data_IF_348472155602
#
_entry.id   IF_348472155602
#
_cell.length_a   1.000
_cell.length_b   1.000
_cell.length_c   1.000
_cell.angle_alpha   90.00
_cell.angle_beta   90.00
_cell.angle_gamma   90.00
#
_symmetry.space_group_name_H-M   'P 1'
#
loop_
_entity.id
_entity.type
_entity.pdbx_description
1 polymer ?
#
# COMPACT_ATOMS: atom_id res chain seq x y z
N UNK A 1 -71.56 12.34 -3.16
CA UNK A 1 -71.33 11.48 -2.21
C UNK A 1 -71.14 10.06 -3.22
N UNK A 2 -71.14 10.11 -4.31
CA UNK A 2 -71.24 8.76 -5.59
C UNK A 2 -69.59 9.01 -6.26
N UNK A 3 -69.12 10.02 -6.19
CA UNK A 3 -67.91 9.57 -7.20
C UNK A 3 -66.54 8.91 -6.25
N UNK A 4 -66.73 9.14 -4.83
CA UNK A 4 -65.90 7.83 -3.92
C UNK A 4 -65.55 6.97 -3.93
N UNK A 5 -66.83 6.21 -4.07
CA UNK A 5 -66.75 4.65 -4.16
C UNK A 5 -66.60 4.03 -5.35
N UNK A 6 -66.56 4.37 -6.51
CA UNK A 6 -66.27 4.16 -7.81
C UNK A 6 -64.60 4.24 -8.24
N UNK A 7 -63.98 5.38 -7.49
CA UNK A 7 -62.91 5.28 -7.39
C UNK A 7 -62.01 4.01 -6.79
N UNK A 8 -62.46 4.10 -5.41
CA UNK A 8 -61.88 2.87 -4.21
C UNK A 8 -62.31 1.53 -5.17
N UNK A 9 -62.88 1.28 -6.18
CA UNK A 9 -63.43 0.28 -6.33
C UNK A 9 -62.45 -0.20 -7.84
N UNK A 10 -61.90 0.93 -8.68
CA UNK A 10 -61.36 1.07 -9.83
C UNK A 10 -59.66 0.90 -9.79
N UNK A 11 -59.57 2.02 -7.77
CA UNK A 11 -58.07 1.27 -7.54
C UNK A 11 -58.11 0.18 -7.58
N UNK A 12 -59.33 -0.69 -6.29
CA UNK A 12 -58.78 -2.50 -5.99
C UNK A 12 -59.02 -3.14 -7.40
N UNK A 13 -59.60 -2.67 -8.58
CA UNK A 13 -60.02 -3.34 -9.61
C UNK A 13 -58.50 -3.37 -10.34
N UNK A 14 -57.96 -2.49 -10.30
CA UNK A 14 -56.73 -2.22 -11.45
C UNK A 14 -55.15 -2.23 -10.70
N UNK A 15 -55.33 -1.49 -9.55
CA UNK A 15 -54.08 -1.53 -8.65
C UNK A 15 -53.78 -2.80 -7.94
N UNK A 16 -54.81 -3.61 -7.12
CA UNK A 16 -54.25 -4.83 -7.00
C UNK A 16 -54.04 -6.30 -7.90
N UNK A 17 -54.73 -6.15 -9.07
CA UNK A 17 -53.74 -7.17 -9.76
C UNK A 17 -52.89 -7.03 -10.51
N UNK A 18 -52.23 -5.59 -10.81
CA UNK A 18 -51.36 -4.88 -11.35
C UNK A 18 -49.76 -4.69 -10.30
N UNK A 19 -50.26 -4.93 -9.09
CA UNK A 19 -49.36 -5.01 -7.70
C UNK A 19 -49.11 -6.55 -7.74
N UNK A 20 -49.84 -7.50 -7.52
CA UNK A 20 -50.08 -8.35 -7.85
C UNK A 20 -48.88 -9.85 -8.88
N UNK A 21 -49.74 -9.15 -10.29
CA UNK A 21 -48.36 -9.42 -11.47
C UNK A 21 -47.27 -8.65 -11.29
N UNK A 22 -46.60 -7.56 -10.95
CA UNK A 22 -45.56 -7.07 -10.21
C UNK A 22 -44.82 -7.71 -9.20
N UNK A 23 -44.97 -8.36 -8.13
CA UNK A 23 -45.16 -9.08 -7.47
C UNK A 23 -44.64 -10.49 -7.95
N UNK A 24 -45.62 -11.02 -8.85
CA UNK A 24 -45.48 -12.59 -9.67
C UNK A 24 -44.08 -12.43 -10.29
N UNK A 25 -43.94 -11.58 -11.01
CA UNK A 25 -43.03 -10.86 -12.42
C UNK A 25 -41.44 -11.08 -10.95
N UNK A 26 -41.19 -10.31 -10.18
CA UNK A 26 -40.66 -10.30 -9.13
C UNK A 26 -40.28 -11.49 -8.59
N UNK A 27 -40.99 -12.39 -8.26
CA UNK A 27 -41.07 -13.60 -7.66
C UNK A 27 -40.65 -14.60 -8.65
N UNK A 28 -40.46 -14.34 -9.97
CA UNK A 28 -40.28 -15.47 -10.31
C UNK A 28 -38.65 -15.10 -11.30
N UNK A 29 -38.67 -13.70 -11.31
CA UNK A 29 -37.16 -13.30 -11.38
C UNK A 29 -36.29 -13.73 -10.14
N UNK A 30 -36.54 -13.77 -9.20
CA UNK A 30 -36.02 -13.88 -7.80
C UNK A 30 -35.79 -15.33 -7.73
N UNK A 31 -36.59 -16.44 -8.69
CA UNK A 31 -36.12 -17.94 -8.79
C UNK A 31 -35.39 -18.16 -9.66
N UNK A 32 -36.13 -17.66 -10.83
CA UNK A 32 -35.14 -18.13 -12.57
C UNK A 32 -33.66 -17.56 -12.17
N UNK A 33 -33.50 -16.45 -11.29
CA UNK A 33 -32.00 -15.18 -11.73
C UNK A 33 -30.90 -15.97 -10.83
N UNK A 34 -31.03 -16.43 -9.60
CA UNK A 34 -30.49 -17.52 -8.83
C UNK A 34 -29.77 -19.34 -9.74
N UNK A 35 -30.63 -19.55 -10.01
CA UNK A 35 -30.91 -20.58 -11.61
C UNK A 35 -30.09 -20.70 -12.60
N UNK A 36 -30.51 -19.72 -13.20
CA UNK A 36 -29.82 -18.78 -14.72
C UNK A 36 -28.39 -18.63 -14.33
N UNK A 37 -28.11 -18.11 -13.08
CA UNK A 37 -26.37 -17.64 -12.44
C UNK A 37 -25.84 -18.93 -12.22
N UNK A 38 -26.59 -19.90 -11.32
CA UNK A 38 -25.70 -21.48 -11.39
C UNK A 38 -25.31 -22.14 -12.58
N UNK A 39 -26.35 -21.75 -13.40
CA UNK A 39 -26.00 -22.60 -14.67
C UNK A 39 -24.98 -22.27 -15.49
N UNK A 40 -24.95 -20.47 -15.23
CA UNK A 40 -23.86 -20.05 -15.68
C UNK A 40 -22.47 -20.28 -15.40
N UNK A 41 -21.92 -20.19 -13.92
CA UNK A 41 -21.12 -20.75 -13.31
C UNK A 41 -20.87 -22.11 -13.34
N UNK A 42 -21.72 -23.19 -13.80
CA UNK A 42 -21.50 -24.21 -13.71
C UNK A 42 -20.80 -24.53 -15.13
N UNK A 43 -21.60 -24.01 -16.24
CA UNK A 43 -21.44 -24.48 -17.54
C UNK A 43 -21.19 -23.21 -18.57
N UNK A 44 -21.89 -22.37 -18.51
CA UNK A 44 -21.33 -20.94 -18.93
C UNK A 44 -19.72 -20.40 -18.50
N UNK A 45 -19.25 -20.41 -17.91
CA UNK A 45 -18.05 -19.50 -17.57
C UNK A 45 -16.86 -20.38 -17.65
N UNK A 46 -17.27 -21.83 -17.33
CA UNK A 46 -15.97 -23.11 -17.14
C UNK A 46 -15.87 -23.26 -19.09
N UNK A 47 -16.93 -23.46 -19.58
CA UNK A 47 -17.33 -23.27 -21.04
C UNK A 47 -16.27 -22.56 -22.06
N UNK A 48 -16.19 -20.95 -21.66
CA UNK A 48 -15.46 -20.05 -22.09
C UNK A 48 -13.90 -20.05 -21.69
N UNK A 49 -13.56 -20.61 -19.91
CA UNK A 49 -12.53 -20.85 -19.71
C UNK A 49 -11.35 -21.69 -20.50
N UNK A 50 -12.34 -22.77 -20.74
CA UNK A 50 -11.73 -23.86 -21.64
C UNK A 50 -11.54 -23.51 -23.01
N UNK A 51 -11.97 -22.09 -23.37
CA UNK A 51 -11.58 -21.95 -24.82
C UNK A 51 -9.96 -20.96 -24.63
N UNK A 52 -9.83 -20.66 -23.53
CA UNK A 52 -8.64 -20.01 -23.53
C UNK A 52 -7.26 -20.56 -23.54
N UNK A 53 -6.62 -20.26 -24.03
CA UNK A 53 -4.75 -20.45 -24.64
C UNK A 53 -4.26 -19.60 -23.88
N UNK A 54 -3.44 -20.17 -22.75
CA UNK A 54 -2.62 -20.02 -21.83
C UNK A 54 -1.06 -20.05 -22.54
N UNK A 55 -0.26 -18.88 -23.52
CA UNK A 55 0.78 -18.97 -23.98
C UNK A 55 1.99 -19.55 -22.81
N UNK A 56 2.68 -20.74 -23.33
CA UNK A 56 3.84 -21.21 -22.64
C UNK A 56 5.08 -20.07 -22.05
N UNK A 57 4.81 -19.56 -23.49
CA UNK A 57 6.16 -18.49 -22.85
C UNK A 57 5.30 -17.14 -23.70
N UNK A 58 4.98 -16.45 -22.52
CA UNK A 58 3.84 -14.90 -22.77
C UNK A 58 4.96 -13.83 -23.42
N UNK A 59 4.59 -13.27 -24.38
CA UNK A 59 5.33 -12.47 -25.00
C UNK A 59 5.02 -11.18 -24.07
N UNK A 60 6.29 -10.82 -23.63
CA UNK A 60 6.65 -9.40 -22.63
C UNK A 60 6.89 -8.53 -23.57
N UNK A 61 6.54 -7.55 -23.99
CA UNK A 61 6.81 -6.59 -24.91
C UNK A 61 7.46 -5.57 -23.88
N UNK A 62 9.05 -5.16 -24.18
CA UNK A 62 9.82 -3.85 -23.49
C UNK A 62 9.01 -2.85 -23.85
N UNK A 63 8.62 -1.78 -22.83
CA UNK A 63 7.57 -0.77 -23.02
C UNK A 63 9.30 0.78 -22.35
N UNK A 64 8.69 1.79 -23.10
CA UNK A 64 9.66 3.08 -22.52
C UNK A 64 8.25 3.77 -21.65
N UNK A 65 9.37 4.21 -20.46
CA UNK A 65 7.99 5.04 -19.43
C UNK A 65 7.35 6.22 -20.06
N UNK A 66 7.67 6.87 -20.81
CA UNK A 66 6.66 7.65 -21.72
C UNK A 66 5.32 6.84 -22.31
N UNK A 67 5.36 5.76 -22.58
CA UNK A 67 4.43 5.16 -23.55
C UNK A 67 3.03 4.59 -22.28
N UNK A 68 3.63 4.36 -21.19
CA UNK A 68 3.28 3.73 -19.85
C UNK A 68 1.64 4.39 -19.84
N UNK A 69 0.49 4.02 -19.76
CA UNK A 69 -0.69 4.81 -19.54
C UNK A 69 -0.47 5.45 -17.99
N UNK A 70 -1.07 6.41 -17.48
CA UNK A 70 -0.78 7.75 -16.49
C UNK A 70 -1.27 6.70 -15.24
N UNK A 71 -2.51 5.57 -15.08
CA UNK A 71 -2.56 5.13 -13.88
C UNK A 71 -1.34 3.92 -13.63
N UNK A 72 -1.19 2.99 -14.87
CA UNK A 72 -0.10 1.98 -14.48
C UNK A 72 1.39 2.56 -14.68
N UNK A 73 1.80 3.94 -14.73
CA UNK A 73 2.99 4.63 -14.60
C UNK A 73 2.50 5.46 -13.01
N UNK A 74 1.65 5.70 -12.31
CA UNK A 74 1.71 6.06 -10.58
C UNK A 74 1.96 5.41 -10.54
N UNK A 75 1.09 3.64 -10.34
CA UNK A 75 1.01 2.54 -9.69
C UNK A 75 2.82 1.87 -9.79
N UNK A 76 3.61 1.83 -10.31
CA UNK A 76 4.82 0.96 -10.82
C UNK A 76 5.70 1.99 -10.67
N UNK A 77 5.53 3.13 -10.47
CA UNK A 77 6.71 4.65 -10.00
C UNK A 77 6.36 4.48 -8.30
N UNK A 78 5.53 4.80 -7.84
CA UNK A 78 5.15 4.33 -6.86
C UNK A 78 5.65 3.16 -5.99
N UNK A 79 5.62 1.98 -6.50
CA UNK A 79 6.53 0.99 -6.43
C UNK A 79 7.65 0.85 -6.19
N UNK A 80 8.12 1.46 -7.30
CA UNK A 80 9.84 1.69 -7.69
C UNK A 80 10.40 2.88 -6.57
N UNK A 81 9.81 3.71 -6.32
CA UNK A 81 9.86 4.66 -5.43
C UNK A 81 10.64 4.48 -4.14
N UNK A 82 9.42 3.40 -3.12
CA UNK A 82 9.19 2.89 -2.22
C UNK A 82 10.22 1.80 -2.32
N UNK A 83 10.74 1.08 -3.31
CA UNK A 83 11.41 0.20 -3.21
C UNK A 83 13.07 0.68 -3.05
N UNK A 84 13.04 1.57 -3.97
CA UNK A 84 14.55 2.68 -4.20
C UNK A 84 15.20 2.99 -3.10
N UNK A 85 14.72 3.37 -1.95
CA UNK A 85 14.91 3.12 -0.17
C UNK A 85 15.84 2.07 0.19
N UNK A 86 15.33 0.98 -0.31
CA UNK A 86 15.68 -0.38 0.22
C UNK A 86 16.61 -0.97 -1.28
N UNK A 87 17.23 -0.26 -2.01
CA UNK A 87 18.58 -0.47 -2.72
C UNK A 87 17.89 -1.30 -3.82
N UNK A 88 16.21 -1.14 -4.25
CA UNK A 88 15.78 -1.83 -5.76
C UNK A 88 16.45 -0.92 -7.32
N UNK A 89 16.87 -1.14 -8.02
CA UNK A 89 16.81 -1.10 -9.66
C UNK A 89 16.14 -1.19 -10.29
N UNK A 90 15.57 -0.77 -11.10
CA UNK A 90 14.63 -0.65 -12.06
C UNK A 90 15.26 -1.45 -13.12
N UNK A 91 14.89 -2.46 -13.71
CA UNK A 91 15.33 -3.27 -14.47
C UNK A 91 15.07 -3.42 -16.07
N UNK A 92 13.49 -3.03 -16.04
CA UNK A 92 12.79 -2.84 -17.43
C UNK A 92 11.39 -2.35 -17.36
N UNK A 93 10.85 -1.96 -17.50
CA UNK A 93 9.24 -2.05 -18.11
C UNK A 93 8.90 -3.01 -19.27
N UNK A 94 7.75 -3.67 -18.39
CA UNK A 94 6.70 -4.46 -19.65
C UNK A 94 5.37 -4.46 -20.01
N UNK A 95 4.68 -4.86 -21.48
CA UNK A 95 3.22 -5.52 -21.91
C UNK A 95 2.98 -6.29 -21.68
N UNK A 96 2.25 -7.07 -20.70
CA UNK A 96 1.99 -8.41 -21.61
C UNK A 96 0.22 -8.34 -21.86
N UNK A 97 -0.32 -8.94 -22.94
CA UNK A 97 -1.73 -8.82 -23.56
C UNK A 97 -2.26 -10.70 -23.36
N UNK A 98 -1.28 -11.41 -22.85
CA UNK A 98 -1.51 -12.60 -23.18
C UNK A 98 -1.91 -13.60 -21.82
N UNK A 99 -1.61 -12.89 -20.83
CA UNK A 99 -1.82 -13.28 -19.50
C UNK A 99 -3.35 -13.47 -18.72
N UNK A 100 -4.04 -11.88 -19.21
CA UNK A 100 -5.33 -11.89 -18.93
C UNK A 100 -5.82 -11.86 -19.92
N UNK A 101 -7.29 -12.69 -19.76
CA UNK A 101 -8.43 -12.52 -20.78
C UNK A 101 -9.01 -11.22 -20.64
N UNK A 102 -8.86 -10.60 -21.78
CA UNK A 102 -9.34 -9.25 -22.01
C UNK A 102 -8.81 -7.95 -20.90
N UNK A 103 -7.52 -8.68 -20.82
CA UNK A 103 -6.54 -7.19 -19.88
C UNK A 103 -5.50 -6.83 -20.66
N UNK A 104 -4.79 -5.83 -20.14
CA UNK A 104 -3.48 -5.60 -20.02
C UNK A 104 -2.62 -6.02 -18.90
N UNK A 105 -1.63 -6.85 -18.92
CA UNK A 105 -0.94 -6.09 -17.63
C UNK A 105 0.49 -5.37 -17.94
N UNK A 106 0.45 -3.85 -17.17
CA UNK A 106 1.85 -3.53 -17.77
C UNK A 106 3.27 -4.07 -15.77
N UNK A 107 3.99 -4.09 -16.17
CA UNK A 107 4.96 -4.66 -15.09
C UNK A 107 5.85 -3.52 -15.06
N UNK A 108 7.06 -3.60 -14.06
CA UNK A 108 7.89 -2.99 -13.58
C UNK A 108 8.62 -4.21 -13.01
N UNK A 109 10.17 -4.78 -13.94
CA UNK A 109 10.44 -5.69 -12.92
C UNK A 109 11.99 -4.42 -12.37
N UNK A 110 11.86 -5.12 -11.01
CA UNK A 110 13.41 -4.64 -10.21
C UNK A 110 14.25 -5.76 -9.42
N UNK A 111 15.31 -5.27 -9.52
CA UNK A 111 16.10 -6.04 -8.87
C UNK A 111 17.45 -5.54 -8.03
N UNK A 112 17.88 -6.40 -6.87
CA UNK A 112 18.43 -5.41 -5.72
C UNK A 112 19.57 -6.22 -6.02
N UNK A 113 20.90 -5.29 -6.41
CA UNK A 113 22.36 -5.96 -6.87
C UNK A 113 22.69 -6.68 -6.46
N UNK A 114 22.39 -6.96 -4.57
CA UNK A 114 23.66 -7.56 -4.31
C UNK A 114 22.43 -8.40 -3.48
N UNK A 115 21.22 -8.82 -3.52
CA UNK A 115 20.69 -9.61 -3.66
C UNK A 115 19.94 -10.64 -3.84
N UNK A 116 19.79 -11.96 -4.20
CA UNK A 116 19.03 -12.67 -4.41
C UNK A 116 17.51 -12.51 -5.06
N UNK A 117 16.73 -11.24 -4.68
CA UNK A 117 15.65 -11.27 -4.65
C UNK A 117 15.25 -10.26 -5.87
N UNK A 118 14.35 -10.65 -6.60
CA UNK A 118 13.71 -10.53 -7.34
C UNK A 118 12.44 -9.65 -7.50
N UNK A 119 11.93 -7.77 -7.58
CA UNK A 119 10.59 -7.42 -7.82
C UNK A 119 10.21 -7.75 -8.95
N UNK A 120 8.79 -7.85 -8.64
CA UNK A 120 7.70 -7.88 -10.21
C UNK A 120 6.65 -6.73 -9.14
N UNK A 121 6.63 -5.18 -9.74
CA UNK A 121 5.45 -4.52 -9.93
C UNK A 121 4.02 -4.47 -10.77
N UNK A 122 3.42 -4.73 -10.85
CA UNK A 122 2.45 -4.91 -11.73
C UNK A 122 0.95 -4.09 -11.51
N UNK A 123 0.70 -4.05 -12.70
CA UNK A 123 -0.84 -3.22 -13.11
C UNK A 123 -1.74 -4.05 -13.52
N UNK A 124 -2.45 -4.18 -13.44
CA UNK A 124 -3.44 -4.77 -14.19
C UNK A 124 -5.08 -4.31 -14.71
N UNK A 125 -5.14 -3.78 -15.86
CA UNK A 125 -6.55 -3.25 -16.18
C UNK A 125 -6.86 -4.45 -17.34
N UNK A 126 -8.12 -4.66 -16.89
CA UNK A 126 -9.34 -5.59 -17.21
C UNK A 126 -10.15 -4.45 -18.24
N UNK A 127 -10.36 -5.06 -19.27
CA UNK A 127 -11.17 -4.48 -20.50
C UNK A 127 -12.93 -4.91 -20.11
N UNK A 128 -13.31 -4.60 -19.12
CA UNK A 128 -14.37 -4.44 -18.27
C UNK A 128 -14.93 -3.55 -17.72
N UNK A 129 -16.08 -3.02 -17.95
CA UNK A 129 -16.42 -1.52 -17.60
C UNK A 129 -16.56 -1.67 -15.89
N UNK A 130 -17.00 -2.90 -15.37
CA UNK A 130 -16.92 -3.08 -13.76
C UNK A 130 -16.30 -3.32 -12.66
N UNK A 131 -15.01 -3.81 -13.46
CA UNK A 131 -13.90 -4.50 -12.86
C UNK A 131 -12.71 -3.24 -12.40
N UNK A 132 -12.57 -3.04 -11.22
CA UNK A 132 -11.27 -1.92 -10.96
C UNK A 132 -10.12 -2.55 -11.68
N UNK A 133 -9.38 -1.44 -12.04
CA UNK A 133 -7.68 -1.87 -12.12
C UNK A 133 -6.88 -2.60 -10.97
N UNK A 134 -6.18 -3.28 -11.14
CA UNK A 134 -5.61 -4.06 -9.82
C UNK A 134 -3.78 -3.77 -9.73
N UNK A 135 -3.28 -3.31 -8.36
CA UNK A 135 -2.28 -3.03 -8.39
C UNK A 135 -1.32 -3.87 -7.65
N UNK A 136 -0.44 -4.61 -7.67
CA UNK A 136 0.33 -5.49 -6.59
C UNK A 136 1.63 -5.70 -6.74
N UNK A 137 2.30 -6.22 -5.74
CA UNK A 137 4.26 -6.71 -5.88
C UNK A 137 3.95 -7.73 -5.67
N UNK A 138 5.06 -8.49 -6.14
CA UNK A 138 5.66 -9.62 -6.03
C UNK A 138 7.39 -9.98 -5.62
N UNK A 139 7.21 -10.55 -4.43
CA UNK A 139 8.89 -10.21 -3.91
C UNK A 139 8.87 -12.14 -4.87
N UNK A 140 10.19 -11.99 -5.15
CA UNK A 140 10.62 -13.56 -5.47
C UNK A 140 11.87 -13.85 -5.13
N UNK A 141 12.11 -15.22 -4.44
CA UNK A 141 14.00 -15.46 -4.21
C UNK A 141 14.02 -16.57 -4.15
N UNK A 142 14.49 -17.67 -5.67
CA UNK A 142 15.04 -19.01 -5.73
C UNK A 142 16.11 -19.12 -4.87
N UNK A 143 15.73 -20.79 -4.29
CA UNK A 143 17.09 -21.17 -3.54
C UNK A 143 18.05 -22.31 -4.47
N UNK A 144 19.06 -22.54 -4.21
CA UNK A 144 19.82 -23.45 -4.34
C UNK A 144 18.92 -24.98 -5.00
N UNK A 145 18.39 -25.39 -4.32
CA UNK A 145 17.20 -26.58 -4.79
C UNK A 145 16.58 -26.71 -5.93
N UNK A 146 15.93 -24.86 -6.19
CA UNK A 146 14.89 -24.72 -6.90
C UNK A 146 14.08 -24.82 -6.56
N UNK A 147 13.55 -24.54 -5.35
CA UNK A 147 12.56 -24.03 -5.10
C UNK A 147 12.57 -22.65 -4.81
N UNK A 148 11.26 -22.09 -5.02
CA UNK A 148 10.92 -20.81 -5.28
C UNK A 148 9.84 -20.06 -4.10
N UNK A 149 10.50 -18.87 -3.47
CA UNK A 149 9.33 -18.44 -2.28
C UNK A 149 9.00 -16.74 -2.72
N UNK A 150 7.72 -16.83 -2.88
CA UNK A 150 7.02 -15.87 -3.78
C UNK A 150 5.86 -15.15 -2.42
N UNK A 151 6.51 -13.61 -2.17
CA UNK A 151 5.51 -12.86 -1.17
C UNK A 151 4.43 -11.62 -2.16
N UNK A 152 3.35 -11.59 -1.88
CA UNK A 152 2.98 -10.51 -2.26
C UNK A 152 1.67 -10.12 -1.83
N UNK A 153 1.16 -9.12 -2.03
CA UNK A 153 -0.02 -8.66 -1.88
C UNK A 153 -1.24 -8.55 -2.77
N UNK A 154 -0.86 -9.20 -3.47
CA UNK A 154 -2.35 -9.26 -4.93
C UNK A 154 -3.61 -9.64 -3.76
N UNK A 155 -4.78 -8.82 -4.07
CA UNK A 155 -6.18 -8.68 -3.63
C UNK A 155 -6.72 -9.63 -4.16
N UNK A 156 -6.44 -11.09 -4.45
CA UNK A 156 -7.04 -11.84 -5.30
C UNK A 156 -6.74 -13.46 -4.86
N UNK A 157 -7.18 -14.41 -4.92
CA UNK A 157 -7.00 -15.50 -4.76
C UNK A 157 -6.55 -16.05 -6.37
N UNK A 158 -4.98 -16.86 -6.53
CA UNK A 158 -5.05 -17.24 -8.00
C UNK A 158 -5.81 -18.40 -8.39
N UNK A 159 -6.57 -18.63 -9.55
CA UNK A 159 -6.99 -19.27 -10.01
C UNK A 159 -6.62 -20.60 -9.75
N UNK A 160 -5.80 -21.22 -10.33
CA UNK A 160 -4.78 -22.33 -9.95
C UNK A 160 -4.00 -22.50 -8.62
N UNK A 161 -3.83 -23.33 -8.14
CA UNK A 161 -3.05 -23.64 -6.97
C UNK A 161 -1.43 -23.30 -7.42
N UNK A 162 -0.30 -23.01 -6.19
CA UNK A 162 0.97 -23.43 -6.77
C UNK A 162 1.24 -24.47 -6.92
N UNK A 163 2.39 -24.56 -8.19
CA UNK A 163 3.23 -26.13 -8.15
C UNK A 163 4.16 -26.13 -6.84
N UNK A 164 4.29 -27.70 -6.71
CA UNK A 164 4.90 -27.74 -5.60
C UNK A 164 6.60 -27.55 -5.26
N UNK A 165 7.07 -27.17 -6.23
CA UNK A 165 8.06 -26.08 -5.88
C UNK A 165 8.38 -24.91 -5.60
N UNK A 166 6.84 -23.86 -5.85
CA UNK A 166 6.39 -22.78 -5.28
C UNK A 166 6.07 -22.62 -4.07
N UNK A 167 6.28 -22.00 -2.99
CA UNK A 167 5.73 -21.37 -1.84
C UNK A 167 5.59 -19.80 -2.19
N UNK A 168 4.27 -19.91 -1.92
CA UNK A 168 3.63 -18.61 -2.34
C UNK A 168 2.86 -18.17 -0.75
N UNK A 169 3.40 -16.89 -0.37
CA UNK A 169 2.93 -15.92 0.47
C UNK A 169 2.36 -15.05 0.31
N UNK A 170 0.65 -14.86 0.39
CA UNK A 170 -0.53 -13.76 -0.08
C UNK A 170 -0.75 -12.96 1.22
N UNK A 171 -0.12 -11.99 1.18
CA UNK A 171 -0.52 -10.97 2.55
C UNK A 171 -1.42 -9.78 1.97
N UNK A 172 -2.78 -10.12 1.59
CA UNK A 172 -3.71 -8.87 0.95
C UNK A 172 -3.60 -7.97 1.68
N UNK A 173 -3.25 -7.62 3.02
CA UNK A 173 -3.94 -6.46 4.13
C UNK A 173 -2.66 -5.62 3.93
N UNK A 174 -1.08 -5.98 3.65
CA UNK A 174 -0.10 -5.14 3.08
C UNK A 174 -0.12 -4.59 2.29
N UNK A 175 -0.26 -3.33 1.74
CA UNK A 175 -0.45 -2.37 0.59
C UNK A 175 1.04 -1.96 0.44
N UNK A 176 1.76 -2.07 1.15
CA UNK A 176 2.76 -1.05 1.74
C UNK A 176 4.28 -1.71 0.68
N UNK A 177 4.72 -1.59 -0.58
CA UNK A 177 6.24 -2.52 -0.62
C UNK A 177 6.61 -2.88 0.44
N UNK A 178 7.70 -1.43 0.86
CA UNK A 178 8.65 -1.73 1.97
C UNK A 178 8.81 -3.03 3.27
N UNK A 179 7.36 -2.52 3.45
CA UNK A 179 6.63 -3.70 4.87
C UNK A 179 6.83 -5.05 4.12
N UNK A 180 6.20 -5.62 2.86
CA UNK A 180 6.30 -6.26 2.42
C UNK A 180 7.72 -7.20 1.68
N UNK A 181 8.53 -6.21 1.45
CA UNK A 181 9.94 -6.50 1.73
C UNK A 181 10.92 -6.89 2.82
N UNK A 182 10.67 -6.32 3.88
CA UNK A 182 10.93 -6.65 4.97
C UNK A 182 10.35 -8.30 5.63
N UNK A 183 9.00 -8.49 5.65
CA UNK A 183 9.06 -9.65 5.94
C UNK A 183 9.54 -10.83 5.12
N UNK A 184 9.06 -10.03 3.98
CA UNK A 184 9.84 -11.14 2.88
C UNK A 184 12.17 -11.20 3.13
N UNK A 185 12.46 -11.25 3.44
CA UNK A 185 13.40 -10.54 3.52
C UNK A 185 13.66 -11.40 5.01
N UNK A 186 12.90 -10.48 6.20
CA UNK A 186 13.42 -11.72 7.37
C UNK A 186 12.78 -13.08 7.46
N UNK A 187 11.77 -13.67 6.28
CA UNK A 187 11.38 -14.69 6.41
C UNK A 187 12.39 -15.71 5.38
N UNK A 188 13.23 -14.98 4.31
CA UNK A 188 14.34 -15.87 3.82
C UNK A 188 15.78 -15.86 4.81
N UNK A 189 15.76 -14.62 5.45
CA UNK A 189 17.08 -15.36 6.12
C UNK A 189 16.79 -16.51 7.34
N UNK A 190 15.57 -16.36 7.53
CA UNK A 190 15.37 -17.64 8.68
C UNK A 190 14.99 -18.68 8.45
N UNK A 191 15.17 -18.86 6.77
CA UNK A 191 15.02 -20.29 6.10
C UNK A 191 16.59 -20.87 6.50
N UNK A 192 16.55 -21.95 6.26
CA UNK A 192 18.26 -22.80 6.10
C UNK A 192 18.39 -23.10 4.90
N UNK A 193 17.88 -22.18 4.02
CA UNK A 193 18.25 -22.96 2.34
C UNK A 193 19.06 -21.96 1.74
N UNK A 194 20.31 -22.14 1.87
CA UNK A 194 20.74 -20.94 0.45
C UNK A 194 20.25 -20.82 -0.69
N UNK A 195 20.35 -19.50 -0.83
CA UNK A 195 19.94 -18.52 -2.22
C UNK A 195 20.45 -18.91 -2.98
N UNK A 196 19.66 -19.33 -3.96
CA UNK A 196 20.61 -19.41 -5.40
C UNK A 196 21.52 -18.07 -6.02
N UNK A 197 22.58 -18.43 -6.39
CA UNK A 197 23.71 -17.51 -7.31
C UNK A 197 22.70 -16.86 -8.10
N UNK A 198 23.08 -15.29 -8.05
CA UNK A 198 22.79 -14.43 -9.05
C UNK A 198 22.68 -14.89 -10.47
N UNK A 199 21.85 -14.83 -11.30
CA UNK A 199 21.52 -15.26 -12.74
C UNK A 199 21.82 -14.03 -13.56
N UNK A 200 23.47 -14.24 -14.10
CA UNK A 200 23.98 -12.50 -14.73
C UNK A 200 22.65 -12.46 -16.20
N UNK A 201 22.61 -13.85 -16.33
CA UNK A 201 21.42 -13.71 -17.48
C UNK A 201 19.92 -12.45 -17.33
N UNK A 202 19.61 -12.45 -16.34
CA UNK A 202 18.57 -11.73 -15.61
C UNK A 202 18.62 -10.19 -15.80
N UNK A 203 19.48 -9.69 -16.04
CA UNK A 203 19.84 -8.33 -16.12
C UNK A 203 20.68 -7.97 -17.93
N UNK A 204 20.71 -9.02 -18.54
CA UNK A 204 20.86 -8.95 -19.50
C UNK A 204 19.58 -9.09 -20.86
N UNK A 205 18.24 -9.95 -19.64
CA UNK A 205 17.03 -10.15 -21.02
C UNK A 205 16.15 -10.25 -19.38
N UNK A 206 15.47 -9.50 -18.82
CA UNK A 206 14.49 -9.40 -18.30
C UNK A 206 13.10 -9.78 -18.49
N UNK A 207 13.06 -9.65 -20.35
CA UNK A 207 11.67 -10.35 -20.80
C UNK A 207 11.75 -12.09 -21.25
N UNK A 208 13.45 -12.25 -21.07
CA UNK A 208 12.94 -13.99 -21.29
C UNK A 208 12.90 -14.29 -19.62
N UNK A 209 13.56 -13.84 -18.43
CA UNK A 209 13.61 -14.48 -17.61
C UNK A 209 11.67 -14.01 -16.90
N UNK A 210 11.37 -13.65 -17.56
CA UNK A 210 9.49 -13.00 -17.02
C UNK A 210 8.82 -14.75 -17.62
N UNK A 211 9.36 -14.85 -19.36
CA UNK A 211 8.78 -15.76 -19.68
C UNK A 211 8.85 -17.22 -19.36
N UNK A 212 10.62 -17.45 -19.08
CA UNK A 212 10.61 -18.61 -18.78
C UNK A 212 10.29 -18.65 -17.39
N UNK A 213 10.04 -18.00 -16.39
CA UNK A 213 9.30 -18.22 -15.22
C UNK A 213 7.66 -18.75 -15.25
N UNK A 214 7.07 -18.29 -16.28
CA UNK A 214 5.89 -18.54 -16.87
C UNK A 214 6.02 -19.77 -17.27
N UNK A 215 6.55 -20.26 -18.16
CA UNK A 215 6.68 -21.39 -19.22
C UNK A 215 7.14 -22.88 -17.52
N UNK A 216 7.70 -22.23 -16.60
CA UNK A 216 8.31 -23.26 -15.89
C UNK A 216 6.83 -23.55 -14.90
N UNK A 217 6.35 -22.18 -14.52
CA UNK A 217 4.41 -22.63 -13.65
C UNK A 217 3.80 -23.40 -14.73
N UNK A 218 3.71 -23.03 -15.98
CA UNK A 218 2.63 -23.57 -16.21
C UNK A 218 2.53 -25.64 -16.90
N UNK A 219 3.80 -25.59 -16.86
CA UNK A 219 4.95 -27.07 -17.10
C UNK A 219 4.28 -27.41 -15.87
N UNK A 220 4.91 -27.13 -15.13
CA UNK A 220 4.51 -27.81 -13.57
C UNK A 220 2.51 -27.96 -13.55
N UNK A 221 1.99 -27.43 -13.98
CA UNK A 221 0.48 -27.34 -14.17
C UNK A 221 -0.02 -28.16 -14.98
N UNK A 222 0.76 -28.38 -16.17
CA UNK A 222 0.96 -29.58 -16.92
C UNK A 222 0.91 -30.33 -16.26
N UNK A 223 2.17 -31.14 -15.33
CA UNK A 223 2.29 -32.28 -14.87
C UNK A 223 1.65 -32.54 -14.18
N UNK A 224 0.72 -31.67 -13.01
CA UNK A 224 0.27 -31.80 -12.54
C UNK A 224 -1.28 -32.15 -12.35
N UNK A 225 -1.46 -31.68 -13.81
CA UNK A 225 -2.76 -32.35 -14.71
C UNK A 225 -3.98 -31.23 -14.18
N UNK A 226 -3.53 -29.99 -14.19
CA UNK A 226 -4.78 -29.04 -13.90
C UNK A 226 -4.55 -28.27 -15.36
N UNK A 227 -3.39 -27.94 -16.34
CA UNK A 227 -3.50 -27.70 -18.20
C UNK A 227 -3.12 -29.43 -18.72
N UNK A 228 -3.58 -29.04 -19.71
CA UNK A 228 -3.42 -29.69 -21.04
C UNK A 228 -2.91 -28.90 -22.37
N UNK A 229 -1.90 -29.63 -22.15
CA UNK A 229 -0.52 -29.00 -23.80
C UNK A 229 -1.66 -29.06 -25.11
N UNK A 230 -1.69 -27.57 -25.44
CA UNK A 230 -1.97 -27.95 -27.29
C UNK A 230 -1.63 -28.78 -27.75
N UNK A 231 -1.87 -29.40 -29.30
CA UNK A 231 -1.18 -30.38 -29.97
C UNK A 231 0.10 -29.75 -30.43
N UNK A 232 0.19 -28.26 -31.23
CA UNK A 232 1.19 -27.73 -31.43
C UNK A 232 2.56 -27.43 -30.63
N UNK A 233 2.15 -27.56 -29.43
CA UNK A 233 3.05 -27.77 -28.84
C UNK A 233 3.42 -26.10 -27.96
N UNK A 234 2.61 -24.82 -28.47
CA UNK A 234 2.87 -23.53 -27.78
C UNK A 234 2.22 -23.04 -26.81
N UNK A 235 0.88 -23.17 -26.66
CA UNK A 235 -0.05 -23.42 -25.12
C UNK A 235 -0.06 -24.20 -24.56
N UNK A 236 -1.52 -23.86 -23.32
CA UNK A 236 -1.26 -25.05 -22.58
C UNK A 236 -3.18 -24.19 -22.62
N UNK A 237 -4.04 -25.41 -22.12
CA UNK A 237 -5.28 -25.29 -21.98
C UNK A 237 -5.92 -25.76 -20.82
N UNK A 238 -6.58 -24.82 -19.79
CA UNK A 238 -7.28 -25.77 -18.68
C UNK A 238 -8.10 -26.91 -18.98
N UNK A 239 -7.65 -27.74 -17.90
CA UNK A 239 -8.71 -29.04 -17.96
C UNK A 239 -10.04 -28.83 -17.59
N UNK A 240 -11.75 -29.36 -17.67
CA UNK A 240 -12.61 -29.31 -17.44
C UNK A 240 -12.86 -28.95 -15.64
N UNK A 241 -12.07 -29.43 -15.04
CA UNK A 241 -12.55 -30.06 -13.46
C UNK A 241 -11.40 -28.39 -13.28
N UNK A 242 -10.54 -28.11 -13.79
CA UNK A 242 -9.77 -26.80 -13.28
C UNK A 242 -10.12 -25.34 -13.97
N UNK A 243 -10.91 -25.48 -14.89
CA UNK A 243 -11.59 -24.51 -15.29
C UNK A 243 -13.43 -24.31 -14.34
N UNK A 244 -13.83 -25.74 -13.56
CA UNK A 244 -14.63 -25.21 -12.71
C UNK A 244 -14.30 -24.63 -11.73
N UNK A 245 -13.27 -25.38 -10.64
CA UNK A 245 -12.23 -25.32 -9.65
C UNK A 245 -11.92 -23.62 -9.89
N UNK A 246 -11.50 -23.20 -11.34
CA UNK A 246 -11.25 -21.54 -11.41
C UNK A 246 -12.05 -20.96 -11.06
N UNK A 247 -13.47 -20.96 -11.37
CA UNK A 247 -14.86 -20.29 -11.76
C UNK A 247 -15.12 -20.40 -10.20
N UNK A 248 -15.50 -21.26 -9.49
CA UNK A 248 -15.70 -21.37 -7.93
C UNK A 248 -14.66 -20.35 -6.74
N UNK A 249 -13.15 -20.31 -7.47
CA UNK A 249 -12.26 -19.63 -6.73
C UNK A 249 -12.22 -17.98 -6.75
N UNK A 250 -13.24 -17.58 -7.99
CA UNK A 250 -12.85 -16.68 -8.69
C UNK A 250 -14.52 -15.39 -8.38
N UNK A 251 -15.25 -16.53 -7.74
CA UNK A 251 -16.67 -16.10 -7.71
C UNK A 251 -17.03 -15.93 -6.43
N UNK A 252 -17.65 -14.50 -5.88
CA UNK A 252 -17.90 -13.83 -5.04
C UNK A 252 -19.58 -14.92 -4.76
N UNK A 253 -19.47 -15.28 -2.69
CA UNK A 253 -18.80 -15.47 -2.03
C UNK A 253 -17.69 -16.33 -1.90
N UNK A 254 -17.43 -17.28 -2.50
CA UNK A 254 -16.14 -17.94 -2.19
C UNK A 254 -14.93 -17.43 -2.44
N UNK A 255 -14.78 -16.43 -3.74
CA UNK A 255 -13.57 -15.55 -3.34
C UNK A 255 -12.94 -14.62 -2.20
N UNK A 256 -13.71 -14.41 -1.31
CA UNK A 256 -13.62 -14.08 -0.29
C UNK A 256 -12.97 -14.75 0.51
N UNK A 257 -13.49 -16.11 1.10
CA UNK A 257 -13.19 -17.12 1.96
C UNK A 257 -11.74 -17.66 1.66
N UNK A 258 -11.79 -17.59 -0.35
CA UNK A 258 -10.05 -18.21 -0.44
C UNK A 258 -9.22 -16.87 -0.07
N UNK A 259 -9.57 -16.05 -0.23
CA UNK A 259 -8.43 -15.13 0.08
C UNK A 259 -8.06 -15.06 1.65
N UNK A 260 -9.02 -15.07 2.25
CA UNK A 260 -8.86 -14.93 3.68
C UNK A 260 -8.19 -16.36 4.14
N UNK A 261 -8.14 -17.46 3.95
CA UNK A 261 -7.80 -18.65 4.00
C UNK A 261 -6.14 -18.28 3.72
N UNK A 262 -6.03 -18.15 2.04
CA UNK A 262 -5.00 -18.06 1.89
C UNK A 262 -4.19 -16.86 2.69
N UNK A 263 -4.06 -15.37 3.15
CA UNK A 263 -4.34 -14.71 3.90
C UNK A 263 -3.45 -15.65 5.24
N UNK A 264 -4.69 -16.28 6.05
CA UNK A 264 -4.38 -16.65 7.46
C UNK A 264 -3.23 -17.83 7.57
N UNK A 265 -3.48 -18.47 6.24
CA UNK A 265 -2.66 -19.43 6.03
C UNK A 265 -0.93 -18.59 5.90
N UNK A 266 -0.93 -17.87 5.25
CA UNK A 266 0.47 -17.15 4.89
C UNK A 266 0.82 -16.49 6.75
N UNK A 267 -0.02 -15.60 7.08
CA UNK A 267 0.13 -15.38 8.27
C UNK A 267 0.64 -16.18 9.98
N UNK A 268 -0.09 -17.29 9.81
CA UNK A 268 0.10 -18.76 10.24
C UNK A 268 1.73 -19.65 9.96
N UNK A 269 2.30 -19.48 8.72
CA UNK A 269 3.76 -19.57 8.26
C UNK A 269 4.77 -18.65 8.68
N UNK A 270 3.95 -17.48 8.66
CA UNK A 270 5.38 -16.16 9.18
C UNK A 270 5.13 -16.13 10.78
N UNK A 271 4.07 -16.55 11.36
CA UNK A 271 4.42 -16.10 12.73
C UNK A 271 5.08 -17.80 13.29
N UNK A 272 4.96 -18.96 12.86
CA UNK A 272 5.48 -19.99 12.90
C UNK A 272 7.16 -19.75 12.43
N UNK A 273 7.66 -19.09 11.96
CA UNK A 273 9.08 -17.91 11.95
C UNK A 273 9.47 -17.22 12.96
N UNK A 274 8.44 -16.88 13.49
CA UNK A 274 8.77 -15.99 14.53
C UNK A 274 8.45 -14.25 14.15
N UNK A 275 7.48 -14.10 12.35
CA UNK A 275 7.53 -13.05 11.74
C UNK A 275 6.12 -12.55 12.44
N UNK A 276 6.25 -10.95 13.50
CA UNK A 276 4.72 -10.75 13.75
C UNK A 276 3.98 -9.40 12.39
N UNK A 277 3.23 -10.06 11.62
CA UNK A 277 2.51 -9.84 10.56
C UNK A 277 1.77 -8.58 10.79
N UNK A 278 1.44 -8.63 12.05
CA UNK A 278 0.31 -7.29 12.85
C UNK A 278 0.96 -5.92 12.58
N UNK A 279 2.02 -5.92 12.89
CA UNK A 279 2.91 -4.56 12.84
C UNK A 279 2.86 -4.28 11.38
N UNK A 280 2.89 -4.47 10.22
CA UNK A 280 2.92 -4.60 8.82
C UNK A 280 1.52 -4.15 8.33
N UNK A 281 0.33 -4.07 9.09
CA UNK A 281 -0.54 -3.50 8.67
C UNK A 281 -1.32 -2.70 9.68
N UNK A 282 -2.10 -1.88 8.97
CA UNK A 282 -2.73 -0.13 9.40
C UNK A 282 -2.73 0.40 8.00
N UNK A 283 -3.02 2.10 8.77
CA UNK A 283 -2.32 2.68 8.64
C UNK A 283 -1.03 3.25 8.23
N UNK A 284 -0.35 3.98 7.14
CA UNK A 284 0.76 4.68 7.33
C UNK A 284 1.70 4.79 8.53
N UNK A 285 0.83 5.81 9.42
CA UNK A 285 2.16 5.93 10.36
C UNK A 285 2.00 4.80 11.55
N UNK A 286 1.29 4.18 11.59
CA UNK A 286 1.05 2.97 11.87
C UNK A 286 2.39 1.78 12.03
N UNK A 287 2.76 1.72 10.43
CA UNK A 287 3.67 0.58 9.42
C UNK A 287 4.72 1.07 9.87
N UNK A 288 5.66 0.27 11.03
CA UNK A 288 7.29 1.23 10.64
C UNK A 288 7.93 0.11 9.68
N UNK A 289 8.46 0.07 8.81
CA UNK A 289 8.99 -0.13 7.45
C UNK A 289 10.35 -0.12 7.52
N UNK A 290 11.23 0.61 8.19
CA UNK A 290 12.71 0.52 8.56
C UNK A 290 12.80 0.67 10.33
N UNK A 291 14.16 0.28 10.27
CA UNK A 291 14.67 0.44 11.97
C UNK A 291 15.98 -0.39 11.97
N UNK A 292 17.00 1.41 12.56
CA UNK A 292 18.14 1.03 12.81
C UNK A 292 18.27 1.91 14.41
N UNK A 293 19.49 1.18 14.89
CA UNK A 293 19.93 2.21 16.33
C UNK A 293 20.57 3.49 16.26
N UNK A 294 20.46 4.28 17.37
CA UNK A 294 21.01 5.27 17.16
C UNK A 294 22.84 5.22 16.86
N UNK A 295 23.58 5.98 16.09
CA UNK A 295 24.96 5.85 16.34
C UNK A 295 25.55 6.50 17.77
N UNK A 296 25.81 5.86 18.38
CA UNK A 296 26.03 5.86 19.96
C UNK A 296 26.56 7.13 20.25
N UNK A 297 26.62 8.40 19.83
CA UNK A 297 27.43 9.82 20.13
C UNK A 297 26.50 10.82 19.85
N UNK A 298 26.18 10.96 21.29
CA UNK A 298 25.41 12.83 21.57
C UNK A 298 24.23 12.24 22.23
N UNK A 299 23.73 13.14 23.45
CA UNK A 299 22.14 13.16 23.84
C UNK A 299 21.70 13.84 23.12
N UNK A 300 20.29 13.21 22.72
CA UNK A 300 19.30 13.99 22.04
C UNK A 300 18.23 15.26 22.56
N UNK A 301 18.90 16.50 23.21
CA UNK A 301 18.64 17.57 24.49
C UNK A 301 17.47 18.40 23.42
N UNK A 302 16.83 17.92 22.16
CA UNK A 302 16.09 19.17 21.90
C UNK A 302 15.26 18.19 20.14
N UNK A 303 14.63 19.01 20.13
CA UNK A 303 13.75 18.93 18.22
C UNK A 303 14.95 18.91 17.34
N UNK A 304 15.66 20.16 17.98
CA UNK A 304 16.58 20.39 16.60
C UNK A 304 17.91 19.51 16.72
N UNK A 305 18.55 18.72 17.62
CA UNK A 305 19.46 18.01 17.78
C UNK A 305 19.09 16.60 16.75
N UNK A 306 17.55 16.06 17.76
CA UNK A 306 17.23 15.21 16.53
C UNK A 306 17.10 15.10 15.30
N UNK A 307 16.54 16.30 14.63
CA UNK A 307 16.30 16.46 13.52
C UNK A 307 17.95 16.29 12.77
N UNK A 308 19.03 16.11 13.23
CA UNK A 308 20.56 16.15 12.90
C UNK A 308 20.70 14.43 12.27
N UNK A 309 20.10 13.63 13.11
CA UNK A 309 20.10 12.13 13.33
C UNK A 309 19.23 11.56 11.86
N UNK A 310 17.90 12.34 11.69
CA UNK A 310 16.98 11.84 10.93
C UNK A 310 16.90 12.25 9.35
N UNK A 311 17.83 13.25 9.22
CA UNK A 311 17.77 14.31 8.06
C UNK A 311 18.35 12.95 7.39
N UNK A 312 19.56 12.37 7.36
CA UNK A 312 19.85 11.45 6.60
C UNK A 312 18.90 10.49 5.87
N UNK A 313 18.41 9.95 6.80
CA UNK A 313 17.28 8.93 7.18
C UNK A 313 16.32 9.40 5.77
N UNK A 314 15.66 10.40 6.12
CA UNK A 314 14.82 11.17 5.71
C UNK A 314 15.12 11.38 4.02
N UNK A 315 16.61 11.81 3.49
CA UNK A 315 16.72 12.40 2.24
C UNK A 315 17.43 10.46 1.79
N UNK A 316 17.39 9.47 2.47
CA UNK A 316 17.92 8.21 2.25
C UNK A 316 16.29 7.43 1.12
N UNK A 317 15.14 7.55 2.12
CA UNK A 317 13.47 7.61 2.18
C UNK A 317 13.72 8.02 0.60
N UNK A 318 13.33 9.64 0.65
CA UNK A 318 13.10 10.86 0.01
C UNK A 318 14.14 11.80 -0.23
N UNK A 319 15.01 12.29 -1.39
CA UNK A 319 15.89 12.92 -1.81
C UNK A 319 15.09 14.29 -1.50
N UNK A 320 13.92 14.27 -1.47
CA UNK A 320 13.30 15.69 -2.06
C UNK A 320 12.22 16.07 -0.59
N UNK A 321 12.62 14.87 -0.18
CA UNK A 321 11.64 15.52 1.26
C UNK A 321 12.31 16.63 2.64
N UNK A 322 11.23 17.21 2.51
CA UNK A 322 11.47 18.66 2.93
C UNK A 322 10.47 18.19 4.81
N UNK A 323 10.67 18.80 6.07
CA UNK A 323 10.12 18.81 6.82
C UNK A 323 9.16 19.83 6.91
N UNK A 324 7.99 18.86 7.40
CA UNK A 324 6.54 19.47 7.70
C UNK A 324 6.44 20.02 9.00
N UNK A 325 6.51 18.97 10.07
CA UNK A 325 6.14 19.24 11.16
C UNK A 325 6.97 18.05 12.29
N UNK A 326 6.70 18.71 13.51
CA UNK A 326 7.46 18.07 14.65
C UNK A 326 6.48 17.79 15.95
N UNK A 327 6.61 16.36 16.08
CA UNK A 327 5.77 16.14 17.53
C UNK A 327 6.45 15.52 18.24
N UNK A 328 6.60 15.98 19.80
CA UNK A 328 7.47 15.52 20.74
C UNK A 328 5.87 14.99 21.69
N UNK A 329 6.54 13.81 21.65
CA UNK A 329 6.15 13.11 23.25
C UNK A 329 6.56 13.23 24.40
N UNK A 330 5.53 13.43 26.23
CA UNK A 330 6.45 13.55 27.06
C UNK A 330 6.07 11.93 28.02
N UNK A 331 6.84 11.76 28.24
CA UNK A 331 6.55 10.68 29.74
C UNK A 331 6.05 11.49 30.63
N UNK A 332 4.52 10.92 30.33
CA UNK A 332 3.58 11.75 31.91
C UNK A 332 3.86 11.49 33.14
N UNK A 333 4.84 10.32 33.51
CA UNK A 333 5.27 9.81 34.65
C UNK A 333 6.65 10.25 35.26
N UNK A 334 7.27 11.65 34.70
CA UNK A 334 8.17 11.76 34.96
C UNK A 334 7.61 13.33 35.91
N UNK A 335 8.49 13.49 37.02
CA UNK A 335 8.56 15.26 37.56
C UNK A 335 8.72 16.41 36.83
N UNK A 336 9.50 16.20 35.61
CA UNK A 336 10.01 16.64 35.26
C UNK A 336 10.03 16.49 33.65
N UNK A 337 9.14 17.33 32.71
CA UNK A 337 8.63 16.81 31.30
C UNK A 337 9.99 16.12 30.29
N UNK A 338 10.00 15.36 30.31
CA UNK A 338 11.03 14.46 29.57
C UNK A 338 10.44 14.13 28.14
N UNK A 339 11.64 14.19 27.24
CA UNK A 339 10.79 13.60 25.29
C UNK A 339 11.35 12.41 25.75
N UNK A 340 9.93 11.71 25.37
CA UNK A 340 9.90 9.77 25.26
C UNK A 340 9.95 10.05 23.94
N UNK A 341 9.13 10.29 22.72
CA UNK A 341 9.63 10.00 21.39
C UNK A 341 9.47 11.17 20.36
N UNK A 342 10.29 11.51 19.57
CA UNK A 342 10.22 12.23 18.68
C UNK A 342 9.73 12.01 17.01
N UNK A 343 8.31 12.58 16.59
CA UNK A 343 8.23 12.18 14.98
C UNK A 343 8.41 13.31 14.70
N UNK A 344 8.95 13.30 13.19
CA UNK A 344 9.32 13.91 12.58
C UNK A 344 8.17 13.68 11.00
N UNK A 345 7.56 14.45 10.61
CA UNK A 345 6.52 14.42 9.55
C UNK A 345 7.33 15.00 8.52
N UNK A 346 7.57 14.51 7.36
CA UNK A 346 8.59 14.75 6.36
C UNK A 346 7.08 14.17 4.94
N UNK A 347 7.65 15.50 4.07
CA UNK A 347 6.76 15.78 2.72
C UNK A 347 7.10 16.08 1.58
N UNK A 348 7.09 15.27 0.42
CA UNK A 348 8.04 15.82 -0.59
C UNK A 348 6.14 16.18 -2.12
N UNK A 349 6.70 16.51 -3.04
CA UNK A 349 6.32 16.20 -4.24
C UNK A 349 7.32 16.19 -5.71
N UNK A 350 6.29 15.77 -6.66
CA UNK A 350 7.20 15.68 -7.70
C UNK A 350 6.41 16.08 -8.86
N UNK A 351 6.67 17.21 -9.61
CA UNK A 351 5.71 17.34 -11.26
C UNK A 351 6.81 17.10 -11.93
N UNK A 352 5.23 16.44 -12.77
CA UNK A 352 5.69 15.74 -14.53
C UNK A 352 4.90 16.30 -15.23
N UNK A 353 5.12 17.05 -15.45
CA UNK A 353 4.34 18.58 -16.58
C UNK A 353 4.25 17.68 -17.97
N UNK A 354 5.05 16.53 -18.66
CA UNK A 354 4.56 15.82 -19.84
C UNK A 354 3.46 14.92 -19.70
N UNK A 355 3.14 14.70 -18.40
CA UNK A 355 1.50 14.04 -18.21
C UNK A 355 0.89 14.84 -17.21
N UNK A 356 1.05 15.95 -17.15
CA UNK A 356 0.46 17.47 -16.26
C UNK A 356 0.02 16.50 -15.02
N UNK A 357 0.99 15.79 -14.14
CA UNK A 357 0.56 14.82 -12.82
C UNK A 357 1.87 15.78 -12.16
N UNK A 358 1.15 15.61 -10.87
CA UNK A 358 1.81 15.96 -9.51
C UNK A 358 1.81 15.05 -8.77
N UNK A 359 2.88 14.22 -8.10
CA UNK A 359 3.10 13.38 -6.94
C UNK A 359 2.77 14.20 -5.71
N UNK A 360 2.69 13.53 -4.77
CA UNK A 360 3.09 13.53 -3.53
C UNK A 360 3.31 12.26 -2.40
N UNK A 361 4.34 12.85 -1.76
CA UNK A 361 5.19 11.65 -0.93
C UNK A 361 4.80 11.82 0.80
N UNK A 362 4.27 11.68 1.77
CA UNK A 362 4.23 11.76 3.18
C UNK A 362 4.73 10.62 3.84
N UNK A 363 5.39 10.65 4.59
CA UNK A 363 6.23 9.56 5.88
C UNK A 363 6.69 10.65 7.31
N UNK A 364 6.52 9.54 8.13
CA UNK A 364 6.99 10.15 9.67
C UNK A 364 8.54 8.87 9.73
N UNK A 365 9.21 9.44 10.71
CA UNK A 365 10.18 9.06 10.88
C UNK A 365 10.39 9.73 12.41
N UNK A 366 9.93 8.44 12.99
CA UNK A 366 10.18 8.02 14.65
C UNK A 366 11.71 7.95 15.34
N UNK A 367 11.89 9.00 16.31
CA UNK A 367 13.16 9.19 16.93
C UNK A 367 12.70 8.68 18.65
N UNK A 368 12.92 7.47 19.35
CA UNK A 368 13.40 7.40 20.63
C UNK A 368 14.28 7.63 21.19
N UNK A 369 14.94 8.39 22.14
CA UNK A 369 16.06 8.57 22.19
C UNK A 369 16.51 7.79 23.81
N UNK A 370 15.60 7.07 24.21
CA UNK A 370 15.60 6.11 25.30
C UNK A 370 15.67 4.76 24.94
N UNK A 371 15.29 4.41 24.08
CA UNK A 371 15.12 3.06 23.15
C UNK A 371 16.66 3.24 22.01
N UNK A 372 16.97 4.57 21.98
CA UNK A 372 18.46 4.55 21.53
C UNK A 372 18.01 4.13 19.93
N UNK A 373 16.52 4.47 19.36
CA UNK A 373 16.39 3.92 17.97
C UNK A 373 15.64 4.77 16.98
N UNK A 374 15.77 4.67 15.78
CA UNK A 374 15.34 5.23 14.59
C UNK A 374 14.18 4.79 13.79
N UNK A 375 13.00 4.67 13.35
CA UNK A 375 12.35 3.97 12.48
C UNK A 375 11.40 5.55 11.85
N UNK A 376 11.45 4.36 10.23
CA UNK A 376 10.54 4.95 9.46
C UNK A 376 9.19 4.30 9.33
N UNK A 377 8.24 5.18 8.94
CA UNK A 377 7.00 4.97 9.07
C UNK A 377 6.52 4.41 7.00
N UNK A 378 5.65 3.51 6.78
CA UNK A 378 4.88 3.51 5.66
C UNK A 378 5.14 4.88 4.48
N UNK A 379 5.24 5.15 3.73
CA UNK A 379 5.05 5.62 3.15
C UNK A 379 3.82 6.52 2.29
N UNK A 380 2.95 7.18 2.60
CA UNK A 380 1.57 7.84 1.95
C UNK A 380 1.75 8.49 1.05
N UNK A 381 1.15 7.99 -0.76
CA UNK A 381 1.09 8.87 -1.90
C UNK A 381 0.18 9.15 -2.50
N UNK A 382 0.06 9.86 -2.76
CA UNK A 382 -1.16 10.78 -3.20
C UNK A 382 -0.65 11.58 -4.73
N UNK A 383 -1.73 11.64 -5.86
CA UNK A 383 -1.49 12.33 -7.17
C UNK A 383 -2.61 13.29 -7.69
N UNK A 384 -2.47 14.00 -7.43
CA UNK A 384 -3.32 15.34 -8.62
C UNK A 384 -2.94 15.21 -10.47
N UNK A 385 -4.16 15.44 -10.88
CA UNK A 385 -3.82 15.52 -12.16
C UNK A 385 -4.90 16.41 -13.15
N UNK A 386 -4.05 17.23 -13.63
CA UNK A 386 -4.60 18.58 -14.86
C UNK A 386 -5.00 17.87 -15.60
N UNK A 387 -6.24 18.45 -16.18
CA UNK A 387 -7.06 17.82 -17.65
C UNK A 387 -7.00 18.85 -18.78
N UNK A 388 -6.21 19.88 -18.60
CA UNK A 388 -5.34 20.79 -19.24
C UNK A 388 -4.11 21.41 -19.07
N UNK A 389 -3.87 22.34 -20.18
CA UNK A 389 -2.27 22.48 -20.16
C UNK A 389 -2.84 24.21 -18.94
N UNK A 390 -3.48 24.84 -18.78
CA UNK A 390 -4.57 25.75 -18.17
C UNK A 390 -4.38 25.38 -16.99
N UNK A 391 -5.25 24.69 -16.65
CA UNK A 391 -5.02 23.84 -14.82
C UNK A 391 -3.72 23.20 -14.40
N UNK A 392 -3.13 22.65 -15.49
CA UNK A 392 -1.80 22.37 -15.07
C UNK A 392 -0.86 24.11 -14.58
N UNK A 393 -0.85 25.03 -15.26
CA UNK A 393 -0.09 25.95 -14.97
C UNK A 393 -0.72 26.88 -13.34
N UNK A 394 -2.05 26.55 -13.43
CA UNK A 394 -2.95 26.60 -12.29
C UNK A 394 -2.45 25.89 -10.78
N UNK A 395 -1.94 24.72 -10.98
CA UNK A 395 -2.27 23.78 -10.33
C UNK A 395 -0.76 23.85 -9.84
N UNK A 396 0.45 24.57 -10.50
CA UNK A 396 1.41 24.87 -10.70
C UNK A 396 2.31 26.02 -10.07
N UNK A 397 1.42 26.94 -10.36
CA UNK A 397 1.82 28.41 -9.83
C UNK A 397 2.10 28.17 -8.46
N UNK A 398 1.38 27.76 -7.25
CA UNK A 398 1.76 27.66 -5.90
C UNK A 398 2.80 26.62 -5.50
N UNK A 399 4.20 27.08 -4.68
CA UNK A 399 4.87 26.44 -4.22
C UNK A 399 3.77 25.20 -3.40
N UNK A 400 3.77 24.09 -3.21
CA UNK A 400 2.45 23.28 -2.54
C UNK A 400 2.94 22.68 -1.40
N UNK A 401 4.44 23.19 -0.82
CA UNK A 401 5.46 22.73 0.66
C UNK A 401 6.22 23.79 1.09
N UNK A 402 5.68 24.62 2.29
CA UNK A 402 6.21 25.50 3.01
C UNK A 402 7.34 24.59 3.83
N UNK A 403 8.45 24.39 3.63
CA UNK A 403 9.53 23.37 4.56
C UNK A 403 9.65 24.23 6.08
N UNK A 404 9.11 23.32 6.73
CA UNK A 404 9.93 24.07 8.17
C UNK A 404 11.18 24.01 8.52
N UNK A 405 12.07 24.83 9.03
CA UNK A 405 13.69 24.83 8.72
C UNK A 405 13.92 25.43 10.59
N UNK A 406 14.71 24.57 11.04
CA UNK A 406 15.66 25.21 11.90
C UNK A 406 16.94 26.15 11.95
N UNK A 407 15.60 27.23 11.66
CA UNK A 407 16.70 28.17 11.62
C UNK A 407 17.40 28.78 12.91
N UNK A 408 18.80 29.48 13.58
CA UNK A 408 19.63 29.92 14.35
C UNK A 408 18.84 30.29 15.60
N UNK A 409 17.54 30.95 14.88
CA UNK A 409 16.67 32.15 15.55
C UNK A 409 15.33 31.47 16.27
N UNK A 410 15.74 30.09 15.69
CA UNK A 410 14.34 29.22 16.05
C UNK A 410 14.53 28.80 18.11
N UNK A 411 13.69 29.07 18.48
CA UNK A 411 13.36 28.58 19.56
C UNK A 411 13.57 27.17 19.86
N UNK A 412 13.76 26.24 20.40
CA UNK A 412 13.75 24.83 20.42
C UNK A 412 13.23 24.43 22.14
N UNK A 413 12.35 23.68 22.20
CA UNK A 413 11.78 23.34 22.54
C UNK A 413 12.03 23.35 24.10
N UNK A 414 13.31 23.26 24.71
CA UNK A 414 13.89 23.67 25.81
C UNK A 414 13.48 24.62 26.23
N UNK A 415 14.03 25.88 25.22
CA UNK A 415 13.52 27.54 25.68
C UNK A 415 12.03 27.66 25.84
N UNK A 416 11.30 27.02 25.05
CA UNK A 416 9.61 27.32 25.20
C UNK A 416 8.80 26.38 26.25
N UNK A 417 9.16 25.36 26.43
CA UNK A 417 8.73 24.90 27.19
C UNK A 417 8.10 25.60 28.90
N UNK A 418 9.22 26.15 29.12
CA UNK A 418 8.91 26.73 30.61
C UNK A 418 7.70 28.00 30.81
N UNK A 419 7.87 28.61 29.53
CA UNK A 419 6.84 29.91 28.98
C UNK A 419 5.44 29.35 28.95
N UNK A 420 5.48 28.52 28.29
CA UNK A 420 4.12 27.41 27.69
C UNK A 420 3.58 26.76 28.97
N UNK A 421 4.41 26.24 30.23
CA UNK A 421 4.04 25.79 31.59
C UNK A 421 3.34 27.24 31.86
N UNK A 422 4.58 28.05 32.09
CA UNK A 422 3.73 29.27 32.75
C UNK A 422 2.34 30.14 32.48
N UNK A 423 1.98 29.97 31.07
CA UNK A 423 1.11 29.98 30.51
C UNK A 423 0.06 29.12 31.31
N UNK A 424 0.18 28.11 30.95
CA UNK A 424 -0.70 26.89 31.20
C UNK A 424 -1.33 26.78 32.40
N UNK A 425 -0.11 27.13 33.58
CA UNK A 425 -0.42 27.14 34.87
C UNK A 425 -1.62 28.75 35.34
N UNK A 426 -1.18 29.36 34.51
CA UNK A 426 -2.03 30.82 35.11
C UNK A 426 -3.37 30.93 34.74
N UNK A 427 -3.88 29.48 33.64
CA UNK A 427 -5.49 29.54 33.28
C UNK A 427 -6.13 27.89 34.45
N UNK A 428 -5.33 27.87 34.99
CA UNK A 428 -5.58 26.66 36.02
C UNK A 428 -5.93 26.50 37.57
N UNK A 429 -6.26 28.00 38.17
CA UNK A 429 -6.30 27.85 39.26
C UNK A 429 -5.57 26.61 40.21
N UNK A 430 -4.49 26.36 40.22
CA UNK A 430 -3.46 25.73 40.52
C UNK A 430 -3.78 24.06 40.73
N UNK A 431 -4.44 23.75 39.64
CA UNK A 431 -4.18 22.32 38.99
C UNK A 431 -2.97 21.77 38.57
N UNK A 432 -2.72 21.00 38.75
CA UNK A 432 -0.96 20.25 38.00
C UNK A 432 -1.46 19.55 36.89
N UNK A 433 -0.59 19.98 36.04
CA UNK A 433 -0.47 19.87 34.40
C UNK A 433 0.05 19.31 34.24
N UNK A 434 0.13 18.01 33.48
CA UNK A 434 1.43 17.04 32.57
C UNK A 434 1.29 17.16 31.51
N UNK A 435 2.48 17.83 30.91
CA UNK A 435 2.65 18.47 29.54
C UNK A 435 2.63 16.59 29.04
N UNK A 436 1.80 16.56 27.80
CA UNK A 436 1.56 15.40 27.30
C UNK A 436 2.35 15.46 25.84
N UNK A 437 2.36 16.63 24.89
CA UNK A 437 2.87 16.25 23.77
C UNK A 437 3.00 18.03 23.34
N UNK A 438 4.28 18.19 22.77
CA UNK A 438 4.52 19.45 21.39
C UNK A 438 4.63 19.44 20.20
N UNK A 439 4.05 19.98 20.02
CA UNK A 439 3.85 19.90 18.36
C UNK A 439 4.63 21.39 18.02
N UNK A 440 5.47 21.32 16.49
CA UNK A 440 6.30 21.97 15.88
C UNK A 440 6.00 22.47 13.96
N UNK A 441 5.16 23.05 14.06
CA UNK A 441 4.10 22.88 12.49
C UNK A 441 4.49 24.70 12.14
N UNK A 442 4.40 24.86 10.57
CA UNK A 442 4.25 26.20 10.01
C UNK A 442 2.20 26.41 9.94
N UNK A 443 2.35 27.63 10.71
CA UNK A 443 0.99 28.39 10.68
C UNK A 443 0.88 29.78 9.78
N UNK A 444 0.56 29.58 8.66
CA UNK A 444 0.35 30.79 7.82
C UNK A 444 2.21 31.45 7.33
N UNK A 445 2.49 30.18 7.17
CA UNK A 445 4.33 30.03 6.83
C UNK A 445 4.99 30.93 8.25
N UNK A 446 4.19 31.01 9.64
CA UNK A 446 5.06 31.60 10.58
C UNK A 446 5.62 30.21 11.10
N UNK A 447 6.28 29.47 11.78
CA UNK A 447 6.61 28.80 12.77
C UNK A 447 6.37 28.64 14.20
N UNK A 448 5.60 27.40 14.87
CA UNK A 448 4.85 27.73 15.97
C UNK A 448 4.65 26.42 16.80
N UNK A 449 4.91 26.66 18.38
CA UNK A 449 4.99 25.50 19.00
C UNK A 449 3.22 25.30 20.10
N UNK A 450 2.96 24.26 19.41
CA UNK A 450 1.50 24.07 20.36
C UNK A 450 2.10 22.60 21.42
N UNK A 451 1.61 23.50 22.45
CA UNK A 451 2.03 22.39 23.59
C UNK A 451 0.79 22.01 24.35
N UNK A 452 0.07 21.00 24.28
CA UNK A 452 -1.04 20.24 24.89
C UNK A 452 -0.70 19.54 26.29
N UNK A 453 -1.03 19.79 27.37
CA UNK A 453 -1.64 19.39 28.58
C UNK A 453 -2.77 19.07 28.85
N UNK A 454 -2.29 18.06 30.03
CA UNK A 454 -3.79 17.50 30.77
C UNK A 454 -4.13 17.88 31.76
N UNK A 455 -5.28 18.25 32.73
CA UNK A 455 -5.40 18.34 33.81
C UNK A 455 -6.09 17.23 34.46
N UNK A 456 -6.05 17.09 35.78
CA UNK A 456 -6.73 16.00 36.40
C UNK A 456 -8.03 15.39 36.18
N UNK A 457 -8.97 16.32 35.58
CA UNK A 457 -9.98 16.20 35.40
C UNK A 457 -10.39 15.23 33.50
N UNK A 458 -8.75 15.09 33.09
CA UNK A 458 -9.44 14.57 31.81
C UNK A 458 -9.56 16.11 30.73
N UNK A 459 -9.36 16.87 30.92
CA UNK A 459 -9.56 18.21 30.15
C UNK A 459 -8.45 18.32 29.68
N UNK A 460 -8.35 18.45 28.29
CA UNK A 460 -7.18 19.33 26.98
C UNK A 460 -6.96 20.44 27.47
N UNK A 461 -5.89 20.86 27.08
CA UNK A 461 -5.53 22.49 27.42
C UNK A 461 -4.10 22.49 26.75
N UNK A 462 -4.23 23.62 26.02
CA UNK A 462 -3.11 24.19 24.76
C UNK A 462 -2.72 25.36 24.76
N UNK A 463 -1.65 25.59 24.62
CA UNK A 463 -0.75 26.71 24.40
C UNK A 463 -0.03 26.38 23.03
N UNK A 464 -0.33 27.84 22.36
CA UNK A 464 0.54 28.42 21.53
C UNK A 464 1.41 29.23 21.10
N UNK A 465 2.95 29.43 20.92
CA UNK A 465 4.05 30.37 20.79
C UNK A 465 4.31 30.06 19.80
N UNK A 466 4.54 31.35 19.76
CA UNK A 466 5.51 31.62 17.93
C UNK A 466 6.86 31.25 18.43
N UNK A 467 7.27 30.49 17.41
CA UNK A 467 8.47 29.57 17.72
C UNK A 467 10.28 30.42 17.64
N UNK A 468 9.60 31.74 17.33
CA UNK A 468 10.97 32.22 17.32
C UNK A 468 11.13 33.88 18.48
N UNK A 469 9.88 34.30 19.12
CA UNK A 469 9.95 35.06 20.04
C UNK A 469 9.50 34.31 21.20
N UNK A 470 8.99 33.06 21.24
CA UNK A 470 8.34 32.61 22.86
C UNK A 470 7.60 33.09 23.31
N UNK A 471 6.59 34.35 22.41
CA UNK A 471 5.56 34.87 22.91
C UNK A 471 4.38 33.84 23.02
N UNK A 472 3.69 33.93 23.61
CA UNK A 472 2.21 33.32 23.54
C UNK A 472 1.13 34.08 22.57
N UNK A 473 0.85 33.32 21.46
CA UNK A 473 -0.12 33.71 20.43
C UNK A 473 -1.62 33.43 20.85
N UNK A 474 -1.96 32.24 21.19
CA UNK A 474 -3.04 31.45 21.81
C UNK A 474 -3.10 30.83 23.10
N UNK A 475 -4.44 30.48 23.64
CA UNK A 475 -4.58 29.88 24.77
C UNK A 475 -5.57 28.98 24.35
#
# INVERSE_FOLDING_TARGET
>A
MRYSFYTLVLRWIVLLPSYTLVLFIRSVKWLVAPLALLLQLLIGVPSGLLRIKLPLRPRFASVREPDLPDAAWIALTDAADTLAAAGFVTQGDFRCDELTWKGVLWLRFLKHPDLGTGVLAAYAAIDIPVRPARQFVEFSTEFHDGRLLVTTNLDLPYSLPAPAYLARIQLKDIWEPRALYALHRDLVERLPQAVAPKTEGASRDPAGLLADRCDREIRALIEQGWLRLDPRGESARLRPWAALTSVWRQAWPLRSLYLWAADRRSRQLLAKNGLDVAKFAGGAPSIEVYRQPLPAVTPVDGARAGYGYVRPLAQQTDARAVLESVVVEFDGSAVTPFPREFRYSFKSHADHAQRRIRRFCSFDILLDPMAGTLAVTASERECERAADEIEWRELTATAPLAPLRFDPWLRDLDRVLPAAQTALARGTNGKELAPDSASLYLEDGRPVWQIVAWADDDTPLFVILDARSGIVVKR
#
